data_IF_273921049783
#
_entry.id   IF_273921049783
#
_cell.length_a   1.000
_cell.length_b   1.000
_cell.length_c   1.000
_cell.angle_alpha   90.00
_cell.angle_beta   90.00
_cell.angle_gamma   90.00
#
_symmetry.space_group_name_H-M   'P 1'
#
loop_
_entity.id
_entity.type
_entity.pdbx_description
1 polymer ?
#
# COMPACT_ATOMS: atom_id res chain seq x y z
N UNK A 1 -10.27 0.53 7.70
CA UNK A 1 -10.26 0.31 6.58
C UNK A 1 -10.66 -0.86 6.03
N UNK A 2 -10.91 0.00 4.95
CA UNK A 2 -11.44 -1.10 3.88
C UNK A 2 -10.87 -1.77 3.04
N UNK A 3 -10.91 -3.00 2.61
CA UNK A 3 -9.99 -3.79 1.61
C UNK A 3 -10.81 -3.63 0.41
N UNK A 4 -9.73 -3.58 -0.70
CA UNK A 4 -10.28 -3.35 -2.01
C UNK A 4 -10.28 -5.15 -2.66
N UNK A 5 -11.26 -5.27 -2.97
CA UNK A 5 -11.69 -6.85 -3.45
C UNK A 5 -10.98 -7.01 -5.26
N UNK A 6 -12.57 -7.20 -5.67
CA UNK A 6 -12.44 -7.60 -7.73
C UNK A 6 -12.89 -6.43 -7.74
N UNK A 7 -12.94 -6.32 -8.95
CA UNK A 7 -13.12 -5.16 -9.94
C UNK A 7 -15.14 -4.68 -9.71
N UNK A 8 -15.72 -5.95 -10.09
CA UNK A 8 -16.78 -5.95 -9.90
C UNK A 8 -17.59 -5.59 -8.57
N UNK A 9 -16.69 -6.01 -7.48
CA UNK A 9 -17.00 -5.52 -6.32
C UNK A 9 -16.85 -4.32 -5.44
N UNK A 10 -15.57 -3.75 -5.72
CA UNK A 10 -14.74 -2.82 -5.48
C UNK A 10 -16.39 -1.53 -5.83
N UNK A 11 -17.07 -1.33 -6.77
CA UNK A 11 -17.92 -0.21 -7.02
C UNK A 11 -18.94 0.00 -5.32
N UNK A 12 -19.66 -0.91 -5.32
CA UNK A 12 -20.48 -0.96 -3.72
C UNK A 12 -19.03 -1.18 -2.85
N UNK A 13 -17.90 -1.51 -2.54
CA UNK A 13 -17.27 -1.45 -1.14
C UNK A 13 -16.77 0.26 -1.32
N UNK A 14 -16.59 0.76 -2.33
CA UNK A 14 -16.23 1.96 -2.06
C UNK A 14 -17.39 3.34 -2.32
N UNK A 15 -18.59 2.54 -2.42
CA UNK A 15 -19.67 3.88 -2.11
C UNK A 15 -20.29 3.71 -0.49
N UNK A 16 -19.81 2.18 -0.58
CA UNK A 16 -20.11 2.24 1.03
C UNK A 16 -19.02 2.96 1.94
N UNK A 17 -18.12 2.81 1.67
CA UNK A 17 -16.75 3.47 2.25
C UNK A 17 -16.74 5.31 2.08
N UNK A 18 -17.10 5.74 1.14
CA UNK A 18 -17.19 6.77 1.04
C UNK A 18 -18.41 7.43 1.85
N UNK A 19 -19.58 6.57 1.99
CA UNK A 19 -20.42 7.25 3.23
C UNK A 19 -20.67 7.01 4.81
N UNK A 20 -19.85 6.20 4.79
CA UNK A 20 -18.43 5.72 6.38
C UNK A 20 -17.72 6.84 6.52
N UNK A 21 -17.14 7.64 5.58
CA UNK A 21 -15.88 8.82 5.51
C UNK A 21 -17.20 9.99 5.80
N UNK A 22 -18.29 9.94 4.92
CA UNK A 22 -19.41 11.35 5.44
C UNK A 22 -19.44 11.15 7.20
N UNK A 23 -20.04 10.31 7.23
CA UNK A 23 -20.23 9.97 8.61
C UNK A 23 -19.52 9.84 10.13
N UNK A 24 -18.25 9.51 9.60
CA UNK A 24 -17.34 9.10 11.20
C UNK A 24 -15.81 9.92 11.10
N UNK A 25 -15.38 10.34 9.68
CA UNK A 25 -13.99 11.44 9.53
C UNK A 25 -14.46 12.84 9.63
N UNK A 26 -15.09 13.77 10.77
CA UNK A 26 -15.03 14.54 10.78
C UNK A 26 -14.29 15.29 10.58
N UNK A 27 -13.25 14.77 11.69
CA UNK A 27 -12.39 16.11 12.59
C UNK A 27 -11.06 15.45 11.83
N UNK A 28 -10.99 13.79 12.51
CA UNK A 28 -9.99 13.08 11.30
C UNK A 28 -10.05 12.08 10.66
N UNK A 29 -9.38 11.60 9.68
CA UNK A 29 -9.39 10.48 8.68
C UNK A 29 -9.15 9.23 9.73
N UNK A 30 -10.51 8.21 9.76
CA UNK A 30 -10.91 6.99 10.65
C UNK A 30 -11.25 5.58 9.63
N UNK A 31 -11.98 6.07 9.27
CA UNK A 31 -12.30 4.96 8.07
C UNK A 31 -11.40 5.48 6.42
N UNK A 32 -10.50 4.28 6.05
CA UNK A 32 -9.81 4.26 4.71
C UNK A 32 -10.39 3.29 4.10
N UNK A 33 -10.29 3.62 2.70
CA UNK A 33 -10.69 2.98 1.00
C UNK A 33 -9.36 2.43 0.38
N UNK A 34 -9.21 1.33 0.01
CA UNK A 34 -8.25 1.05 -0.62
C UNK A 34 -8.19 1.22 -1.85
N UNK A 35 -7.53 1.67 -2.55
CA UNK A 35 -6.92 2.07 -4.08
C UNK A 35 -6.30 1.21 -4.46
N UNK A 36 -6.43 0.30 -5.79
CA UNK A 36 -5.68 -0.82 -6.08
C UNK A 36 -5.32 -0.04 -7.56
N UNK A 37 -3.61 0.35 -7.56
CA UNK A 37 -3.33 0.83 -8.50
C UNK A 37 -2.48 0.48 -9.70
N UNK A 38 -2.64 -1.19 -9.93
CA UNK A 38 -3.04 -1.70 -11.07
C UNK A 38 -4.23 -1.81 -12.09
N UNK A 39 -5.05 -0.81 -11.64
CA UNK A 39 -5.84 -0.91 -12.42
C UNK A 39 -5.69 0.28 -13.20
N UNK A 40 -6.06 0.88 -14.14
CA UNK A 40 -6.12 1.82 -15.46
C UNK A 40 -7.13 3.25 -14.52
N UNK A 41 -8.08 2.94 -14.49
CA UNK A 41 -9.03 3.81 -13.73
C UNK A 41 -8.50 4.35 -11.78
N UNK A 42 -7.42 3.61 -11.84
CA UNK A 42 -7.46 4.03 -10.30
C UNK A 42 -7.23 6.02 -9.92
N UNK A 43 -6.47 6.34 -11.14
CA UNK A 43 -5.68 7.89 -10.58
C UNK A 43 -7.65 8.79 -10.83
N UNK A 44 -8.29 8.38 -11.49
CA UNK A 44 -9.55 9.13 -11.71
C UNK A 44 -10.06 9.26 -10.75
N UNK A 45 -10.44 7.72 -10.21
CA UNK A 45 -11.33 7.19 -9.27
C UNK A 45 -10.97 7.66 -7.70
N UNK A 46 -9.36 8.06 -7.72
CA UNK A 46 -9.02 8.78 -6.38
C UNK A 46 -9.05 10.02 -6.30
N UNK A 47 -9.15 10.88 -7.33
CA UNK A 47 -9.43 12.62 -7.71
C UNK A 47 -10.64 12.36 -7.24
N UNK A 48 -11.73 12.06 -7.83
CA UNK A 48 -13.37 11.66 -7.68
C UNK A 48 -13.50 11.82 -6.19
N UNK A 49 -13.27 11.23 -5.77
CA UNK A 49 -13.76 10.33 -4.67
C UNK A 49 -12.77 11.75 -2.90
N UNK A 50 -11.55 11.51 -3.71
CA UNK A 50 -10.98 13.09 -3.10
C UNK A 50 -11.97 14.76 -3.00
N UNK A 51 -11.91 14.50 -4.22
CA UNK A 51 -13.12 15.89 -4.79
C UNK A 51 -14.32 15.77 -3.75
N UNK A 52 -15.05 14.49 -3.99
CA UNK A 52 -15.88 14.25 -3.09
C UNK A 52 -16.53 14.46 -1.85
N UNK A 53 -15.39 14.14 -1.03
CA UNK A 53 -14.83 14.05 0.30
C UNK A 53 -14.68 15.21 0.68
N UNK A 54 -13.78 16.36 -0.11
CA UNK A 54 -13.38 17.83 0.32
C UNK A 54 -14.65 18.57 0.20
N UNK A 55 -15.36 18.49 -0.54
CA UNK A 55 -16.45 18.74 -1.00
C UNK A 55 -17.69 19.21 -0.09
N UNK A 56 -17.74 17.67 0.97
CA UNK A 56 -18.43 17.79 2.35
C UNK A 56 -17.80 17.91 3.43
N UNK A 57 -16.49 18.41 3.25
CA UNK A 57 -15.87 19.08 4.60
C UNK A 57 -15.07 18.12 5.86
N UNK A 58 -15.46 16.74 4.86
CA UNK A 58 -15.02 15.94 5.96
C UNK A 58 -12.75 15.26 5.61
N UNK A 59 -12.72 14.43 6.70
CA UNK A 59 -11.53 14.12 6.30
C UNK A 59 -11.58 12.76 5.38
N UNK A 60 -10.56 12.55 4.24
CA UNK A 60 -9.81 11.94 3.59
C UNK A 60 -9.31 11.20 4.22
N UNK A 61 -9.31 9.26 3.68
CA UNK A 61 -7.85 8.66 4.06
C UNK A 61 -7.94 7.70 3.11
N UNK A 62 -6.64 7.22 2.64
CA UNK A 62 -6.77 6.17 1.21
C UNK A 62 -5.61 5.39 1.63
N UNK A 63 -5.63 3.56 1.33
CA UNK A 63 -4.33 2.57 1.53
C UNK A 63 -4.40 2.89 0.18
N UNK A 64 -3.26 3.05 -0.31
CA UNK A 64 -2.41 2.28 -2.02
C UNK A 64 -1.77 1.33 -1.78
N UNK A 65 -2.16 0.24 -2.74
CA UNK A 65 -1.56 -0.51 -2.93
C UNK A 65 -1.14 -1.63 -4.21
N UNK A 66 -0.81 -1.68 -5.06
CA UNK A 66 -0.62 -2.31 -5.92
C UNK A 66 -1.76 -3.29 -6.74
N UNK A 67 -2.19 -4.59 -5.93
CA UNK A 67 -3.53 -5.02 -6.25
C UNK A 67 -3.21 -6.50 -5.99
N UNK A 68 -3.96 -7.35 -5.77
CA UNK A 68 -3.45 -8.93 -5.21
C UNK A 68 -4.41 -9.67 -5.96
N UNK A 69 -5.49 -9.21 -6.97
CA UNK A 69 -6.10 -10.12 -8.06
C UNK A 69 -5.90 -10.21 -9.53
N UNK A 70 -4.45 -9.62 -10.11
CA UNK A 70 -4.29 -9.21 -11.29
C UNK A 70 -4.22 -10.37 -12.25
N UNK A 71 -4.20 -11.60 -11.70
CA UNK A 71 -4.30 -13.12 -12.58
C UNK A 71 -5.77 -13.01 -12.90
N UNK A 72 -6.55 -13.36 -12.11
CA UNK A 72 -8.37 -13.51 -12.18
C UNK A 72 -9.06 -12.56 -12.65
N UNK A 73 -8.48 -10.73 -12.64
CA UNK A 73 -8.96 -10.25 -13.41
C UNK A 73 -8.44 -10.10 -15.24
N UNK A 74 -7.45 -10.63 -15.37
CA UNK A 74 -7.07 -11.14 -16.71
C UNK A 74 -7.70 -12.20 -16.83
N UNK A 75 -7.93 -13.11 -16.37
CA UNK A 75 -8.78 -14.08 -16.73
C UNK A 75 -10.18 -13.86 -16.96
N UNK A 76 -11.12 -12.63 -16.13
CA UNK A 76 -12.38 -12.67 -16.30
C UNK A 76 -12.53 -11.57 -17.28
N UNK A 77 -11.55 -10.59 -18.05
CA UNK A 77 -11.81 -9.87 -18.97
C UNK A 77 -11.72 -10.96 -20.14
N UNK A 78 -10.98 -11.57 -20.26
CA UNK A 78 -10.94 -12.48 -21.42
C UNK A 78 -11.77 -13.02 -21.68
N UNK A 79 -12.32 -14.07 -20.55
CA UNK A 79 -13.96 -14.97 -20.38
C UNK A 79 -14.78 -14.19 -21.13
N UNK A 80 -15.11 -13.23 -20.45
CA UNK A 80 -16.25 -12.24 -20.85
C UNK A 80 -16.00 -10.87 -22.10
N UNK A 81 -15.11 -10.61 -22.77
CA UNK A 81 -14.75 -10.44 -23.74
C UNK A 81 -14.86 -8.76 -23.68
N UNK A 82 -14.64 -8.20 -22.27
CA UNK A 82 -14.21 -6.88 -22.03
C UNK A 82 -12.63 -6.18 -21.84
N UNK A 83 -12.64 -5.15 -22.23
CA UNK A 83 -11.36 -4.69 -22.21
C UNK A 83 -10.70 -4.55 -20.89
N UNK A 84 -9.19 -5.03 -20.93
CA UNK A 84 -8.44 -5.66 -19.52
C UNK A 84 -8.40 -4.58 -18.28
N UNK A 85 -9.26 -4.16 -17.39
CA UNK A 85 -9.17 -2.56 -16.34
C UNK A 85 -7.58 -3.10 -15.98
N UNK A 86 -6.64 -3.60 -16.08
CA UNK A 86 -5.59 -3.76 -15.24
C UNK A 86 -4.57 -3.26 -16.75
N UNK A 87 -3.59 -2.74 -16.06
CA UNK A 87 -2.19 -1.74 -16.59
C UNK A 87 -1.65 -3.10 -17.98
N UNK A 88 -0.71 -2.28 -18.59
CA UNK A 88 -0.16 -3.52 -19.66
C UNK A 88 0.83 -4.04 -19.17
N UNK A 89 1.36 -3.17 -18.05
CA UNK A 89 3.02 -3.94 -17.60
C UNK A 89 3.04 -3.32 -15.80
N UNK A 90 4.21 -4.16 -15.57
CA UNK A 90 4.78 -3.57 -14.26
C UNK A 90 4.44 -2.10 -14.16
N UNK A 91 5.25 -1.17 -14.88
CA UNK A 91 5.88 -0.24 -15.23
C UNK A 91 4.87 0.98 -15.06
N UNK A 92 3.45 0.63 -15.94
CA UNK A 92 2.38 1.05 -16.03
C UNK A 92 1.72 1.09 -14.59
N UNK A 93 1.67 0.23 -13.94
CA UNK A 93 1.47 0.06 -12.73
C UNK A 93 1.90 1.16 -11.54
N UNK A 94 3.10 1.40 -11.89
CA UNK A 94 3.88 2.18 -10.36
C UNK A 94 3.95 3.20 -11.14
N UNK A 95 3.63 3.38 -12.69
CA UNK A 95 3.54 5.20 -12.52
C UNK A 95 1.92 5.77 -12.17
N UNK A 96 1.12 4.47 -12.40
CA UNK A 96 -0.35 4.79 -11.49
C UNK A 96 -0.06 4.89 -9.90
N UNK A 97 0.78 4.03 -9.36
CA UNK A 97 0.70 3.66 -8.57
C UNK A 97 1.68 5.46 -7.74
N UNK A 98 2.51 6.31 -8.68
CA UNK A 98 3.18 7.34 -7.86
C UNK A 98 2.62 8.52 -8.29
N UNK A 99 1.60 8.34 -9.47
CA UNK A 99 0.66 9.51 -9.56
C UNK A 99 -0.13 9.68 -8.34
N UNK A 100 -1.35 8.48 -7.69
CA UNK A 100 -1.73 8.64 -6.79
C UNK A 100 -1.21 8.94 -6.09
N UNK A 101 -0.14 8.63 -5.31
CA UNK A 101 0.95 9.22 -4.13
C UNK A 101 1.22 10.40 -4.67
N UNK A 102 0.84 11.51 -5.44
CA UNK A 102 1.27 12.90 -5.91
C UNK A 102 0.43 13.60 -5.45
N UNK A 103 -0.79 13.15 -5.95
CA UNK A 103 -2.14 13.54 -5.66
C UNK A 103 -2.66 13.85 -3.77
N UNK A 104 -2.36 12.58 -3.32
CA UNK A 104 -2.53 12.22 -2.07
C UNK A 104 -1.31 13.16 -0.92
N UNK A 105 -0.16 12.89 -1.36
CA UNK A 105 1.02 13.87 -0.72
C UNK A 105 0.62 15.96 -0.97
N UNK A 106 0.20 15.99 -2.33
CA UNK A 106 -0.15 17.60 -2.34
C UNK A 106 -1.18 17.76 -1.73
N UNK A 107 -2.59 16.92 -1.65
CA UNK A 107 -3.80 17.52 -0.78
C UNK A 107 -3.29 17.39 1.23
N UNK A 108 -2.07 16.07 1.10
CA UNK A 108 -1.22 16.21 2.66
C UNK A 108 -0.96 17.75 3.21
N UNK A 109 0.33 18.01 1.89
CA UNK A 109 0.83 19.27 2.49
C UNK A 109 -0.02 20.01 2.35
N UNK A 110 -1.32 20.53 1.71
CA UNK A 110 -2.17 21.53 2.06
C UNK A 110 -3.01 20.80 3.61
N UNK A 111 -3.07 20.36 4.19
CA UNK A 111 -4.10 19.99 4.89
C UNK A 111 -3.65 18.47 6.06
N UNK A 112 -2.98 18.91 6.49
CA UNK A 112 -2.01 17.36 7.18
C UNK A 112 -3.02 16.55 8.23
N UNK A 113 -3.88 17.14 8.79
CA UNK A 113 -4.66 16.54 10.01
C UNK A 113 -6.13 16.23 8.95
N UNK A 114 -6.56 16.56 7.74
CA UNK A 114 -7.36 16.17 6.86
C UNK A 114 -7.23 14.79 5.92
N UNK A 115 -6.03 14.48 5.67
CA UNK A 115 -5.45 13.69 5.10
C UNK A 115 -4.91 12.56 5.67
N UNK A 116 -4.98 11.21 4.83
CA UNK A 116 -4.19 9.95 5.71
C UNK A 116 -4.04 9.22 4.65
N UNK A 117 -2.73 8.71 4.05
CA UNK A 117 -2.14 8.14 3.75
C UNK A 117 -1.40 6.55 4.13
N UNK A 118 -2.24 5.48 3.51
CA UNK A 118 -1.09 4.25 3.68
C UNK A 118 -0.54 3.87 2.72
N UNK A 119 0.59 4.06 2.55
CA UNK A 119 1.49 3.48 1.62
C UNK A 119 2.11 2.03 1.37
N UNK A 120 1.52 0.89 0.85
CA UNK A 120 1.66 -0.18 1.11
C UNK A 120 2.06 -0.81 -0.20
N UNK A 121 3.50 -1.18 0.22
CA UNK A 121 4.01 -2.21 -0.83
C UNK A 121 5.58 -2.63 -0.12
N UNK A 122 6.06 -3.79 -0.79
CA UNK A 122 7.26 -4.44 0.24
C UNK A 122 8.31 -4.20 -0.99
N UNK A 123 8.11 -3.32 -2.14
CA UNK A 123 9.00 -3.06 -3.22
C UNK A 123 9.78 -1.91 -2.60
N UNK A 124 10.76 -1.90 -2.59
CA UNK A 124 12.30 -1.36 -2.25
C UNK A 124 11.93 -0.06 -2.95
N UNK A 125 12.19 0.25 -4.22
CA UNK A 125 12.02 1.21 -5.12
C UNK A 125 10.82 1.89 -4.96
N UNK A 126 9.57 1.45 -4.50
CA UNK A 126 8.48 2.17 -4.64
C UNK A 126 8.51 2.70 -2.88
N UNK A 127 9.10 2.22 -2.00
CA UNK A 127 8.72 2.50 -0.72
C UNK A 127 9.76 3.89 -0.52
N UNK A 128 11.56 3.60 -1.68
CA UNK A 128 12.38 4.47 -1.47
C UNK A 128 11.38 5.87 -1.92
N UNK A 129 10.91 6.06 -3.09
CA UNK A 129 10.23 6.87 -3.96
C UNK A 129 9.62 7.67 -2.58
N UNK A 130 8.12 7.20 -2.19
CA UNK A 130 7.79 7.72 -1.25
C UNK A 130 8.39 8.13 -0.57
N UNK A 131 9.18 7.94 0.54
CA UNK A 131 9.99 8.21 1.05
C UNK A 131 10.75 9.58 0.90
N UNK A 132 11.19 9.33 -0.59
CA UNK A 132 12.14 11.06 -1.05
C UNK A 132 11.07 11.83 -1.37
N UNK A 133 9.50 11.47 -1.96
CA UNK A 133 8.70 12.33 -2.35
C UNK A 133 8.14 13.28 -0.98
N UNK A 134 7.63 12.20 0.46
CA UNK A 134 7.41 12.82 1.73
C UNK A 134 8.64 14.05 1.99
N UNK A 135 9.86 13.61 2.25
CA UNK A 135 11.00 14.84 2.31
C UNK A 135 10.48 16.21 1.21
N UNK A 136 10.44 16.08 0.19
CA UNK A 136 10.26 16.98 -1.12
C UNK A 136 8.83 17.80 -0.43
N UNK A 137 7.56 16.93 -0.63
CA UNK A 137 6.44 17.90 0.24
C UNK A 137 6.35 18.20 1.76
N UNK A 138 7.02 17.92 2.75
CA UNK A 138 7.64 18.69 3.76
C UNK A 138 7.11 17.63 4.61
N UNK A 139 6.39 16.36 4.41
CA UNK A 139 5.51 15.69 5.54
C UNK A 139 6.15 14.64 6.57
N UNK A 140 5.98 15.15 7.82
CA UNK A 140 6.34 14.81 9.09
C UNK A 140 6.52 13.37 8.85
N UNK A 141 8.03 12.46 9.13
CA UNK A 141 7.63 11.01 9.18
C UNK A 141 7.00 10.48 10.35
N UNK A 142 6.48 11.44 11.52
CA UNK A 142 5.99 11.03 13.07
C UNK A 142 4.37 11.67 13.08
N UNK A 143 4.06 12.69 11.85
CA UNK A 143 2.60 13.53 12.48
C UNK A 143 1.47 12.10 12.14
N UNK A 144 2.02 11.06 11.29
CA UNK A 144 0.79 10.21 11.26
C UNK A 144 -0.19 10.72 10.21
N UNK A 145 0.27 11.50 9.26
CA UNK A 145 -0.32 11.79 7.59
C UNK A 145 0.23 10.84 7.08
N UNK A 146 0.82 10.25 6.86
CA UNK A 146 1.59 9.30 5.84
C UNK A 146 2.31 7.63 6.83
N UNK A 147 1.63 6.87 6.92
CA UNK A 147 1.85 5.38 7.09
C UNK A 147 2.53 4.53 6.48
N UNK A 148 3.34 3.84 6.63
CA UNK A 148 4.41 2.64 5.64
C UNK A 148 3.10 1.51 5.92
N UNK A 149 2.86 1.04 4.83
CA UNK A 149 2.43 -0.73 5.20
C UNK A 149 2.92 -1.70 4.99
N UNK A 150 3.04 -2.51 5.34
CA UNK A 150 3.23 -3.86 4.93
C UNK A 150 2.86 -5.35 5.84
N UNK A 151 2.97 -6.10 5.07
CA UNK A 151 2.72 -7.43 5.50
C UNK A 151 3.73 -7.84 6.54
N UNK A 152 3.19 -8.68 7.40
CA UNK A 152 4.00 -9.86 8.86
C UNK A 152 4.71 -10.89 7.70
N UNK A 153 5.54 -11.05 8.08
CA UNK A 153 6.64 -11.88 7.32
C UNK A 153 7.09 -11.80 5.73
N UNK A 154 6.73 -10.58 5.52
CA UNK A 154 6.89 -10.51 4.04
C UNK A 154 8.01 -9.04 3.97
N UNK A 155 9.09 -9.07 3.27
CA UNK A 155 9.72 -7.68 3.55
C UNK A 155 10.41 -6.96 4.72
N UNK A 156 10.46 -7.79 5.84
CA UNK A 156 10.94 -7.24 6.81
C UNK A 156 12.02 -6.79 7.14
N UNK A 157 13.13 -6.79 6.03
CA UNK A 157 14.05 -5.96 5.83
C UNK A 157 13.62 -4.26 5.55
N UNK A 158 12.36 -4.26 4.83
CA UNK A 158 12.03 -2.60 4.37
C UNK A 158 11.51 -2.01 5.37
N UNK A 159 10.65 -2.75 6.23
CA UNK A 159 9.98 -2.47 7.60
C UNK A 159 10.75 -2.02 8.99
N UNK A 160 12.11 -2.78 8.83
CA UNK A 160 13.56 -2.39 9.70
C UNK A 160 14.06 -1.21 9.57
N UNK A 161 14.09 -1.18 8.54
CA UNK A 161 14.90 -0.06 7.63
C UNK A 161 14.21 1.28 7.68
N UNK A 162 12.72 1.62 7.25
CA UNK A 162 11.87 2.42 7.73
C UNK A 162 11.87 3.07 8.73
N UNK A 163 11.21 1.92 9.76
CA UNK A 163 11.35 2.26 11.54
C UNK A 163 12.48 2.79 12.03
N UNK A 164 13.76 1.95 11.88
CA UNK A 164 15.43 2.78 12.21
C UNK A 164 15.55 4.27 11.06
N UNK A 165 14.78 4.54 10.49
CA UNK A 165 14.74 5.81 9.15
C UNK A 165 13.11 6.89 10.07
N UNK A 166 12.71 6.22 11.18
CA UNK A 166 11.86 7.37 11.92
C UNK A 166 10.29 7.60 11.29
N UNK A 167 9.85 6.26 10.33
CA UNK A 167 8.98 6.51 9.71
C UNK A 167 7.65 5.50 10.27
N UNK A 168 6.55 5.87 10.39
CA UNK A 168 5.37 4.95 11.00
C UNK A 168 5.43 4.10 10.04
N UNK A 169 5.78 2.76 10.63
CA UNK A 169 5.14 1.49 9.99
C UNK A 169 3.73 0.76 10.60
N UNK A 170 2.98 0.12 10.12
CA UNK A 170 1.66 -0.43 10.20
C UNK A 170 1.88 -1.89 9.78
N UNK A 171 1.90 -3.11 10.86
CA UNK A 171 2.15 -4.47 10.08
C UNK A 171 0.54 -4.84 10.23
N UNK A 172 0.32 -5.87 8.59
CA UNK A 172 -0.56 -6.28 8.34
C UNK A 172 -0.32 -7.60 9.06
N UNK A 173 -1.25 -8.52 10.24
CA UNK A 173 -1.08 -9.71 10.71
C UNK A 173 -2.40 -10.38 10.70
N UNK A 174 -2.54 -11.21 9.36
CA UNK A 174 -3.67 -12.18 9.01
C UNK A 174 -3.90 -13.08 10.83
N UNK A 175 -4.83 -13.26 11.32
CA UNK A 175 -5.35 -13.76 12.55
C UNK A 175 -6.47 -14.43 12.89
N UNK A 176 -6.79 -16.03 12.66
CA UNK A 176 -7.55 -16.75 12.38
C UNK A 176 -7.51 -18.37 12.65
N UNK A 177 -8.52 -19.09 12.28
CA UNK A 177 -7.97 -20.44 12.00
C UNK A 177 -7.25 -20.86 10.89
N UNK A 178 -6.80 -21.83 10.55
CA UNK A 178 -6.03 -22.50 9.22
C UNK A 178 -7.36 -22.07 8.16
N UNK A 179 -8.64 -22.82 8.51
CA UNK A 179 -9.62 -22.57 7.27
C UNK A 179 -9.73 -21.12 6.86
N UNK A 180 -9.65 -20.42 7.88
CA UNK A 180 -10.04 -18.97 7.67
C UNK A 180 -8.76 -17.69 7.33
N UNK A 181 -7.89 -18.64 7.54
CA UNK A 181 -6.74 -17.76 6.94
C UNK A 181 -5.89 -18.29 5.94
N UNK A 182 -6.33 -19.34 4.93
CA UNK A 182 -6.28 -20.71 4.10
C UNK A 182 -6.19 -19.32 2.64
N UNK A 183 -7.24 -18.83 2.50
CA UNK A 183 -7.51 -17.74 1.33
C UNK A 183 -6.21 -16.68 1.36
N UNK A 184 -5.94 -16.39 2.10
CA UNK A 184 -5.14 -15.14 2.58
C UNK A 184 -3.44 -15.95 2.18
N UNK A 185 -3.30 -16.84 2.78
CA UNK A 185 -1.58 -17.55 2.70
C UNK A 185 -1.69 -18.04 1.08
N UNK A 186 -2.54 -18.46 0.36
CA UNK A 186 -2.67 -18.88 -0.77
C UNK A 186 -2.33 -17.70 -1.72
N UNK A 187 -2.95 -16.18 -1.59
CA UNK A 187 -2.67 -15.25 -2.08
C UNK A 187 -1.12 -14.59 -1.88
N UNK A 188 -0.52 -15.24 -0.75
CA UNK A 188 0.47 -14.62 -0.61
C UNK A 188 1.64 -15.48 -1.24
N UNK A 189 1.41 -16.67 -1.49
CA UNK A 189 2.15 -17.39 -2.00
C UNK A 189 2.47 -17.08 -3.56
N UNK A 190 1.14 -16.80 -4.35
CA UNK A 190 1.16 -16.20 -5.82
C UNK A 190 2.08 -14.93 -5.52
N UNK A 191 1.54 -14.05 -5.04
CA UNK A 191 2.47 -12.57 -4.92
C UNK A 191 4.34 -13.10 -4.68
N UNK A 192 4.51 -14.25 -3.70
CA UNK A 192 5.66 -14.56 -3.51
C UNK A 192 6.49 -15.23 -4.49
N UNK A 193 5.94 -15.78 -5.47
CA UNK A 193 6.24 -16.48 -6.79
C UNK A 193 6.46 -15.52 -7.33
N UNK A 194 5.89 -13.94 -7.83
CA UNK A 194 6.46 -13.08 -8.94
C UNK A 194 7.92 -12.25 -7.65
N UNK A 195 7.51 -12.43 -6.29
CA UNK A 195 8.38 -11.86 -5.40
C UNK A 195 9.56 -12.81 -5.08
N UNK A 196 9.69 -13.79 -5.95
CA UNK A 196 10.97 -15.40 -5.52
C UNK A 196 12.33 -14.17 -5.77
N UNK A 197 12.36 -13.16 -6.55
CA UNK A 197 13.80 -12.69 -6.68
C UNK A 197 14.21 -11.59 -5.35
N UNK A 198 13.19 -11.06 -4.81
CA UNK A 198 13.29 -10.67 -3.40
C UNK A 198 13.79 -11.28 -2.18
N UNK A 199 13.24 -12.56 -2.28
CA UNK A 199 13.59 -13.51 -0.97
C UNK A 199 15.16 -13.84 -0.79
N UNK A 200 15.65 -13.86 -2.20
CA UNK A 200 16.91 -14.30 -2.39
C UNK A 200 17.91 -12.49 -1.96
N UNK A 201 17.38 -11.81 -2.08
CA UNK A 201 18.46 -10.69 -1.79
C UNK A 201 18.11 -10.83 -0.28
N UNK A 202 17.00 -10.66 0.60
CA UNK A 202 16.65 -10.82 1.97
C UNK A 202 17.46 -11.95 2.79
N UNK A 203 17.68 -13.26 1.96
CA UNK A 203 18.56 -14.17 2.18
C UNK A 203 20.23 -13.80 2.00
N UNK A 204 20.39 -12.61 1.27
CA UNK A 204 22.43 -12.30 1.12
C UNK A 204 22.35 -11.10 2.61
N UNK A 205 20.91 -10.31 2.54
CA UNK A 205 20.97 -9.20 4.08
C UNK A 205 21.42 -10.48 5.25
N UNK A 206 20.60 -10.97 5.31
CA UNK A 206 20.55 -12.17 6.50
C UNK A 206 22.18 -12.38 6.39
N UNK A 207 22.38 -12.92 5.70
CA UNK A 207 24.16 -13.70 5.71
C UNK A 207 24.80 -12.46 5.99
N UNK A 208 24.43 -11.53 5.07
CA UNK A 208 25.58 -10.05 5.68
C UNK A 208 25.16 -9.55 7.02
N UNK A 209 24.49 -9.40 7.40
CA UNK A 209 24.11 -9.20 8.89
C UNK A 209 24.75 -10.54 10.27
N UNK A 210 24.51 -11.52 9.56
CA UNK A 210 25.23 -12.87 10.43
C UNK A 210 26.84 -12.98 10.59
N UNK A 211 27.49 -12.20 9.14
CA UNK A 211 28.68 -12.58 9.35
C UNK A 211 29.69 -11.00 9.99
N UNK A 212 28.72 -10.06 10.11
CA UNK A 212 28.80 -8.78 10.41
C UNK A 212 29.17 -9.30 12.16
N UNK A 213 27.84 -9.81 12.59
CA UNK A 213 27.82 -10.16 14.19
C UNK A 213 28.71 -11.01 14.54
N UNK A 214 29.17 -11.98 13.92
CA UNK A 214 30.33 -13.13 13.76
C UNK A 214 31.54 -12.59 14.09
N UNK A 215 32.08 -11.59 13.09
CA UNK A 215 32.94 -10.81 13.20
C UNK A 215 33.63 -9.78 14.67
N UNK A 216 32.17 -8.62 14.43
CA UNK A 216 32.39 -7.87 16.02
C UNK A 216 32.03 -8.84 17.22
N UNK A 217 31.32 -10.49 17.26
CA UNK A 217 31.84 -11.30 18.62
C UNK A 217 33.18 -11.77 18.77
N UNK A 218 34.04 -11.96 17.38
CA UNK A 218 35.19 -12.77 17.69
C UNK A 218 36.34 -11.39 17.92
N UNK A 219 36.18 -10.01 18.03
CA UNK A 219 37.07 -9.11 18.04
C UNK A 219 35.98 -8.22 19.63
N UNK A 220 36.31 -8.71 20.82
CA UNK A 220 36.42 -7.69 22.07
C UNK A 220 37.75 -7.16 21.93
N UNK A 221 37.64 -6.08 21.58
CA UNK A 221 38.70 -4.69 21.94
C UNK A 221 38.09 -4.26 22.96
#
# INVERSE_FOLDING_TARGET
MVDAEYTYMNPALNLITLAMMLNYNHDKPLVAYTYQNYLKGTEELLKRDIEYIKSHGVAFSAKLVRGAYMDKERMLSKKHEYPCPINNCYEDTSDTYHKSLEILFDETRKNRTKFKTVVASHNESTVLHAADRMKEFDIDKQDGSVVFGQVDGMGDQVSYALGRAGYLVYKSVPYGSIEDTLPYLLRRLLENRSVLNGVRRERELLRSALKHRLKQKCFPG
#
